data_IF_125357521169
#
_entry.id   IF_125357521169
#
_cell.length_a   1.000
_cell.length_b   1.000
_cell.length_c   1.000
_cell.angle_alpha   90.00
_cell.angle_beta   90.00
_cell.angle_gamma   90.00
#
_symmetry.space_group_name_H-M   'P 1'
#
loop_
_entity.id
_entity.type
_entity.pdbx_description
1 polymer ?
#
# COMPACT_ATOMS: atom_id res chain seq x y z
N UNK A 1 31.08 12.87 8.53
CA UNK A 1 30.27 12.72 9.25
C UNK A 1 29.10 12.70 7.65
N UNK A 2 29.55 13.95 6.97
CA UNK A 2 28.30 14.03 5.86
C UNK A 2 28.45 13.22 5.00
N UNK A 3 29.76 12.23 4.33
CA UNK A 3 29.55 11.05 3.05
C UNK A 3 28.65 10.08 4.02
N UNK A 4 28.26 9.69 5.18
CA UNK A 4 27.40 8.51 5.72
C UNK A 4 26.08 9.47 5.50
N UNK A 5 25.91 10.58 5.57
CA UNK A 5 24.33 10.74 5.49
C UNK A 5 23.78 10.17 4.13
N UNK A 6 24.81 11.02 2.70
CA UNK A 6 24.40 10.82 1.71
C UNK A 6 23.82 9.17 1.48
N UNK A 7 25.48 8.74 1.60
CA UNK A 7 25.22 6.78 1.52
C UNK A 7 23.98 6.58 2.37
N UNK A 8 23.41 6.32 3.67
CA UNK A 8 22.28 6.31 4.01
C UNK A 8 20.68 6.66 3.54
N UNK A 9 21.09 8.09 3.08
CA UNK A 9 19.60 8.65 2.10
C UNK A 9 19.81 7.72 0.90
N UNK A 10 20.86 7.35 0.14
CA UNK A 10 20.72 6.41 -1.19
C UNK A 10 20.58 5.19 -1.01
N UNK A 11 20.88 4.67 0.42
CA UNK A 11 20.22 3.05 0.63
C UNK A 11 18.67 2.89 1.13
N UNK A 12 18.38 3.84 2.35
CA UNK A 12 17.55 3.85 2.56
C UNK A 12 16.35 4.47 1.22
N UNK A 13 16.52 4.94 0.16
CA UNK A 13 16.06 5.14 -1.09
C UNK A 13 16.32 3.78 -1.84
N UNK A 14 17.15 3.38 -2.02
CA UNK A 14 17.61 2.25 -3.13
C UNK A 14 16.88 0.58 -2.47
N UNK A 15 16.69 0.43 -1.53
CA UNK A 15 15.99 -0.53 -0.27
C UNK A 15 14.68 -0.21 0.50
N UNK A 16 14.60 0.78 1.35
CA UNK A 16 13.57 1.24 1.52
C UNK A 16 12.30 0.89 0.86
N UNK A 17 12.39 2.07 -0.59
CA UNK A 17 11.30 2.45 -1.05
C UNK A 17 10.75 1.50 -1.67
N UNK A 18 11.87 0.51 -2.81
CA UNK A 18 10.93 -0.60 -3.28
C UNK A 18 10.75 -1.56 -2.15
N UNK A 19 10.98 -1.68 -1.02
CA UNK A 19 10.16 -2.82 0.24
C UNK A 19 8.84 -2.14 0.22
N UNK A 20 8.79 -0.70 0.77
CA UNK A 20 7.43 -0.08 1.61
C UNK A 20 6.49 -0.28 0.15
N UNK A 21 6.91 0.05 -1.26
CA UNK A 21 6.16 -0.63 -2.45
C UNK A 21 5.70 -2.04 -2.43
N UNK A 22 6.52 -3.11 -2.38
CA UNK A 22 6.60 -4.11 -2.72
C UNK A 22 5.26 -4.66 -1.44
N UNK A 23 5.70 -4.14 -0.39
CA UNK A 23 4.96 -5.18 0.99
C UNK A 23 3.29 -3.97 0.58
N UNK A 24 3.46 -2.65 0.67
CA UNK A 24 1.83 -2.08 -0.01
C UNK A 24 1.39 -3.02 -0.71
N UNK A 25 1.94 -3.01 -1.95
CA UNK A 25 1.32 -3.57 -3.31
C UNK A 25 0.83 -5.45 -2.80
N UNK A 26 1.71 -6.27 -2.11
CA UNK A 26 1.00 -7.28 -1.93
C UNK A 26 0.21 -7.57 -0.62
N UNK A 27 -0.11 -6.35 0.19
CA UNK A 27 -1.32 -6.30 1.24
C UNK A 27 -2.71 -5.87 -0.23
N UNK A 28 -2.34 -5.07 -0.52
CA UNK A 28 -3.43 -4.43 -1.99
C UNK A 28 -3.84 -5.34 -2.88
N UNK A 29 -2.89 -6.64 -3.49
CA UNK A 29 -3.74 -7.69 -3.65
C UNK A 29 -3.96 -8.82 -3.12
N UNK A 30 -3.99 -8.82 -1.61
CA UNK A 30 -3.89 -9.85 -0.64
C UNK A 30 -5.45 -9.86 -0.45
N UNK A 31 -6.04 -10.64 -0.14
CA UNK A 31 -7.81 -10.92 0.06
C UNK A 31 -7.82 -11.19 1.62
N UNK A 32 -7.38 -10.90 2.74
CA UNK A 32 -7.45 -11.36 4.59
C UNK A 32 -8.41 -11.57 4.49
N UNK A 33 -9.05 -12.61 5.58
CA UNK A 33 -10.14 -12.68 5.90
C UNK A 33 -10.38 -11.21 7.17
N UNK A 34 -11.31 -10.69 7.25
CA UNK A 34 -11.23 -9.43 7.95
C UNK A 34 -12.60 -9.59 8.38
N UNK A 35 -12.70 -10.10 9.83
CA UNK A 35 -14.30 -10.60 10.53
C UNK A 35 -15.22 -9.40 10.80
N UNK A 36 -14.79 -8.21 10.76
CA UNK A 36 -15.20 -7.05 11.37
C UNK A 36 -15.20 -5.39 10.01
N UNK A 37 -15.91 -4.78 10.08
CA UNK A 37 -15.32 -4.05 8.91
C UNK A 37 -14.72 -2.91 10.02
N UNK A 38 -14.47 -2.86 11.06
CA UNK A 38 -13.14 -2.05 11.90
C UNK A 38 -12.10 -2.59 11.15
N UNK A 39 -11.73 -3.81 10.86
CA UNK A 39 -10.66 -4.81 10.96
C UNK A 39 -10.10 -4.37 9.19
N UNK A 40 -11.25 -3.97 8.47
CA UNK A 40 -11.67 -4.37 6.97
C UNK A 40 -10.73 -3.16 6.60
N UNK A 41 -11.59 -1.91 7.59
CA UNK A 41 -10.92 -0.31 7.65
C UNK A 41 -9.23 0.27 7.80
N UNK A 42 -9.12 -0.78 9.24
CA UNK A 42 -7.92 -0.63 9.41
C UNK A 42 -6.76 -1.46 8.62
N UNK A 43 -7.13 -2.36 7.77
CA UNK A 43 -6.35 -3.68 7.14
C UNK A 43 -6.28 -1.81 5.51
N UNK A 44 -7.05 -1.59 5.12
CA UNK A 44 -6.79 -0.51 4.41
C UNK A 44 -6.33 0.40 4.55
N UNK A 45 -6.71 1.66 5.15
CA UNK A 45 -5.70 2.35 6.37
C UNK A 45 -4.31 1.98 6.00
N UNK A 46 -3.81 1.20 6.16
CA UNK A 46 -2.64 0.73 6.91
C UNK A 46 -2.17 0.63 5.28
N UNK A 47 -2.33 -0.21 4.56
CA UNK A 47 -1.71 -0.56 2.86
C UNK A 47 -1.74 1.52 2.47
N UNK A 48 -2.75 1.73 2.79
CA UNK A 48 -2.89 3.34 1.66
C UNK A 48 -1.77 4.35 2.40
N UNK A 49 -1.25 3.90 4.11
CA UNK A 49 -0.18 4.45 4.50
C UNK A 49 0.98 3.95 3.92
N UNK A 50 1.34 2.57 3.78
CA UNK A 50 2.56 2.18 3.26
C UNK A 50 3.13 2.42 1.85
N UNK A 51 1.66 2.89 0.77
CA UNK A 51 2.24 2.89 -0.44
C UNK A 51 2.20 4.40 -0.54
N UNK A 52 1.55 5.49 0.53
CA UNK A 52 1.76 6.30 0.10
C UNK A 52 3.00 7.24 0.75
N UNK A 53 3.49 6.48 2.02
CA UNK A 53 4.85 6.97 2.29
C UNK A 53 5.48 6.01 1.60
N UNK A 54 5.83 5.24 0.93
CA UNK A 54 6.50 4.62 -0.23
C UNK A 54 6.46 5.72 -1.38
N UNK A 55 5.35 6.29 -2.07
CA UNK A 55 5.79 7.24 -3.52
C UNK A 55 6.03 8.13 -2.85
N UNK A 56 6.28 9.12 -1.52
CA UNK A 56 6.64 10.07 -0.96
C UNK A 56 8.25 9.91 -0.74
N UNK A 57 8.52 8.74 -0.03
CA UNK A 57 9.61 8.98 0.03
C UNK A 57 10.19 8.80 -1.60
N UNK A 58 9.75 8.05 -2.45
CA UNK A 58 10.48 7.88 -3.80
C UNK A 58 11.10 9.46 -4.39
N UNK A 59 9.85 10.31 -3.76
CA UNK A 59 10.21 11.84 -4.70
C UNK A 59 11.24 12.34 -3.25
N UNK A 60 11.13 12.01 -2.26
CA UNK A 60 11.71 12.87 -0.96
C UNK A 60 13.02 12.89 -1.36
N UNK A 61 13.45 11.65 -1.24
CA UNK A 61 14.88 10.92 -0.69
C UNK A 61 15.96 11.51 -1.87
N UNK A 62 15.27 11.18 -3.32
CA UNK A 62 16.40 11.70 -3.72
C UNK A 62 16.96 13.15 -4.28
N UNK A 63 15.62 13.71 -4.21
CA UNK A 63 15.81 15.18 -4.16
C UNK A 63 16.52 15.57 -3.20
N UNK A 64 16.29 15.28 -1.51
CA UNK A 64 17.14 15.75 -0.57
C UNK A 64 18.56 15.24 -1.06
N UNK A 65 18.96 14.26 -1.45
CA UNK A 65 20.19 13.54 -1.27
C UNK A 65 20.91 14.26 -2.51
N UNK A 66 20.05 14.80 -4.13
CA UNK A 66 20.81 14.95 -4.81
C UNK A 66 21.18 16.87 -4.20
N UNK A 67 19.91 17.90 -3.82
CA UNK A 67 20.82 19.17 -2.91
C UNK A 67 21.80 19.19 -2.26
N UNK A 68 21.56 17.59 -1.40
CA UNK A 68 22.88 17.90 -0.17
C UNK A 68 24.11 17.65 -1.12
N UNK A 69 24.08 16.45 -1.94
CA UNK A 69 25.27 16.65 -2.59
C UNK A 69 25.75 17.76 -3.71
N UNK A 70 25.24 18.60 -3.99
CA UNK A 70 24.62 19.84 -4.18
C UNK A 70 25.87 21.12 -3.84
N UNK A 71 25.14 20.92 -2.37
CA UNK A 71 25.51 21.75 -1.20
C UNK A 71 27.42 21.12 -0.72
N UNK A 72 27.55 20.11 -1.00
CA UNK A 72 28.51 19.36 -0.49
C UNK A 72 29.60 18.99 -1.86
N UNK A 73 29.26 19.77 -2.82
CA UNK A 73 30.18 19.83 -3.66
C UNK A 73 30.55 18.34 -4.10
N UNK A 74 30.12 17.53 -3.92
CA UNK A 74 30.57 16.02 -4.21
C UNK A 74 29.69 15.42 -5.52
N UNK A 75 30.79 15.65 -6.54
CA UNK A 75 30.28 15.25 -8.05
C UNK A 75 29.77 13.60 -7.88
N UNK A 76 30.47 12.87 -7.25
CA UNK A 76 30.39 11.12 -7.42
C UNK A 76 28.85 10.97 -6.78
N UNK A 77 28.36 12.05 -5.61
CA UNK A 77 27.16 11.24 -5.08
C UNK A 77 25.65 12.36 -5.76
N UNK A 78 26.53 13.13 -6.36
CA UNK A 78 25.18 14.04 -8.03
C UNK A 78 25.05 12.84 -8.18
N UNK A 79 25.92 12.73 -9.17
CA UNK A 79 25.74 11.23 -10.40
C UNK A 79 25.23 10.05 -9.79
N UNK A 80 24.96 9.59 -8.66
CA UNK A 80 24.42 9.13 -7.87
C UNK A 80 22.58 8.93 -7.70
N UNK A 81 22.75 10.64 -7.28
CA UNK A 81 21.44 11.06 -7.07
C UNK A 81 20.77 11.35 -8.59
N UNK A 82 21.15 11.36 -9.29
CA UNK A 82 20.90 12.14 -11.00
C UNK A 82 20.64 10.48 -11.14
N UNK A 83 20.88 9.66 -11.27
CA UNK A 83 19.73 8.11 -11.91
C UNK A 83 19.42 7.64 -10.85
N UNK A 84 19.17 8.38 -9.40
CA UNK A 84 18.13 7.64 -8.40
C UNK A 84 16.52 8.70 -9.35
N UNK A 85 17.04 10.04 -9.48
CA UNK A 85 15.70 10.51 -9.78
C UNK A 85 15.34 9.50 -11.44
N UNK A 86 16.01 9.15 -12.13
CA UNK A 86 15.64 8.17 -13.29
C UNK A 86 14.85 6.83 -12.74
N UNK A 87 15.59 6.11 -11.46
CA UNK A 87 14.75 5.72 -11.03
C UNK A 87 13.52 5.59 -10.48
N UNK A 88 13.49 6.69 -9.83
CA UNK A 88 12.37 7.15 -9.26
C UNK A 88 11.04 7.45 -10.02
N UNK A 89 11.01 7.75 -11.32
CA UNK A 89 10.31 8.13 -12.27
C UNK A 89 9.82 6.57 -13.06
N UNK A 90 10.76 5.76 -13.38
CA UNK A 90 10.90 4.07 -13.36
C UNK A 90 9.80 3.64 -12.34
N UNK A 91 10.17 3.79 -11.28
CA UNK A 91 8.99 3.36 -9.93
C UNK A 91 7.87 3.52 -10.17
N UNK A 92 7.48 5.35 -10.51
CA UNK A 92 6.62 5.43 -10.82
C UNK A 92 5.64 5.08 -11.37
N UNK A 93 6.13 4.70 -12.72
CA UNK A 93 5.58 4.42 -14.17
C UNK A 93 5.38 2.58 -13.59
N UNK A 94 5.89 2.40 -13.03
CA UNK A 94 5.77 0.87 -12.35
C UNK A 94 4.42 0.61 -12.11
N UNK A 95 4.31 1.32 -10.97
CA UNK A 95 3.54 1.33 -9.70
C UNK A 95 1.99 2.03 -10.10
N UNK A 96 1.76 2.81 -11.28
CA UNK A 96 0.84 3.14 -11.93
C UNK A 96 0.45 2.47 -12.91
N UNK A 97 1.13 1.57 -13.37
CA UNK A 97 1.18 0.11 -14.43
C UNK A 97 0.55 -0.71 -13.99
N UNK A 98 0.87 -1.28 -12.58
CA UNK A 98 0.44 -2.14 -11.48
C UNK A 98 -1.30 -1.95 -10.86
N UNK A 99 -1.31 -0.47 -10.64
CA UNK A 99 -2.39 0.25 -9.95
C UNK A 99 -3.99 -0.05 -10.73
N UNK A 100 -3.08 -0.17 -11.76
CA UNK A 100 -4.19 0.23 -13.22
C UNK A 100 -4.81 -1.21 -13.52
N UNK A 101 -4.04 -2.17 -13.03
CA UNK A 101 -4.42 -3.41 -13.06
C UNK A 101 -4.87 -4.60 -11.88
N UNK A 102 -4.83 -3.78 -10.97
CA UNK A 102 -5.79 -4.17 -9.81
C UNK A 102 -7.01 -4.08 -9.86
N UNK A 103 -7.53 -4.82 -10.53
CA UNK A 103 -9.25 -4.72 -10.34
C UNK A 103 -10.08 -5.01 -9.03
N UNK A 104 -9.30 -5.35 -7.69
CA UNK A 104 -9.62 -5.41 -6.49
C UNK A 104 -10.20 -4.18 -5.98
N UNK A 105 -10.98 -3.83 -5.00
CA UNK A 105 -11.62 -2.53 -4.23
C UNK A 105 -10.55 -2.61 -3.04
N UNK A 106 -9.93 -1.01 -3.23
CA UNK A 106 -8.64 -0.86 -1.60
C UNK A 106 -9.72 -1.10 -0.35
N UNK A 107 -10.79 -1.72 -0.37
CA UNK A 107 -11.56 -1.95 0.87
C UNK A 107 -11.65 -3.22 0.61
N UNK A 108 -10.89 -4.21 1.15
CA UNK A 108 -11.19 -5.90 0.90
C UNK A 108 -12.81 -6.12 1.30
N UNK A 109 -13.12 -7.16 0.59
CA UNK A 109 -14.09 -7.63 0.46
C UNK A 109 -15.02 -7.84 1.83
N UNK A 110 -16.02 -6.48 2.36
CA UNK A 110 -16.77 -6.72 3.79
C UNK A 110 -17.44 -7.59 3.41
N UNK A 111 -17.80 -8.17 4.48
CA UNK A 111 -19.08 -9.13 4.46
C UNK A 111 -20.76 -8.46 3.79
N UNK A 112 -20.44 -7.16 3.76
CA UNK A 112 -21.45 -6.05 3.19
C UNK A 112 -21.81 -6.78 1.95
N UNK A 113 -20.90 -7.34 1.15
CA UNK A 113 -20.73 -7.35 -0.35
C UNK A 113 -22.36 -9.31 -0.21
N UNK A 114 -22.05 -9.40 1.12
CA UNK A 114 -23.18 -11.23 0.82
C UNK A 114 -24.11 -10.09 0.40
N UNK A 115 -24.53 -11.11 -0.47
CA UNK A 115 -25.95 -11.13 -1.83
C UNK A 115 -27.44 -10.34 0.22
N UNK A 116 -28.10 -9.64 0.08
CA UNK A 116 -28.71 -9.64 1.14
C UNK A 116 -29.47 -10.94 1.32
N UNK A 117 -29.40 -11.47 2.46
CA UNK A 117 -30.19 -12.51 3.16
C UNK A 117 -31.80 -12.83 2.66
N UNK A 118 -31.61 -13.66 1.65
CA UNK A 118 -33.01 -13.86 0.82
C UNK A 118 -34.37 -13.74 1.31
N UNK A 119 -35.57 -12.55 1.05
CA UNK A 119 -36.42 -11.94 2.34
C UNK A 119 -36.85 -13.40 2.83
N UNK A 120 -37.00 -13.71 3.99
CA UNK A 120 -37.30 -14.98 4.46
C UNK A 120 -38.96 -15.30 4.41
N UNK A 121 -39.22 -15.59 2.85
CA UNK A 121 -40.26 -15.50 2.47
C UNK A 121 -41.07 -16.43 3.45
N UNK A 122 -40.88 -17.55 4.19
CA UNK A 122 -41.37 -18.64 4.87
C UNK A 122 -40.32 -19.09 5.98
N UNK A 123 -40.80 -19.34 7.03
CA UNK A 123 -40.03 -19.65 8.20
C UNK A 123 -39.29 -21.08 7.65
N UNK A 124 -37.74 -21.33 7.35
CA UNK A 124 -37.13 -22.81 7.59
C UNK A 124 -36.87 -22.74 8.89
N UNK A 125 -37.64 -24.03 9.45
CA UNK A 125 -37.97 -24.93 10.34
C UNK A 125 -36.36 -25.44 11.12
N UNK A 126 -36.00 -24.84 11.62
CA UNK A 126 -34.73 -25.18 12.50
C UNK A 126 -35.14 -26.85 12.69
N UNK A 127 -34.13 -27.59 12.65
CA UNK A 127 -33.98 -28.97 12.65
C UNK A 127 -33.75 -29.10 14.37
N UNK A 128 -34.65 -29.44 15.27
CA UNK A 128 -34.66 -29.06 16.66
C UNK A 128 -36.12 -28.93 17.20
N UNK A 129 -37.20 -28.33 16.17
CA UNK A 129 -38.35 -28.11 16.66
C UNK A 129 -38.92 -27.65 18.31
N UNK A 130 -38.82 -25.66 17.56
CA UNK A 130 -39.51 -24.41 18.54
C UNK A 130 -39.06 -23.37 17.85
N UNK A 131 -40.14 -22.60 16.70
CA UNK A 131 -39.85 -21.52 16.33
C UNK A 131 -40.70 -20.92 15.00
N UNK A 132 -41.79 -20.59 15.45
CA UNK A 132 -42.04 -19.43 14.67
C UNK A 132 -43.83 -19.36 14.90
N UNK A 133 -44.44 -18.55 16.33
CA UNK A 133 -45.74 -18.23 15.54
C UNK A 133 -45.44 -16.40 15.63
N UNK A 134 -45.29 -15.44 14.69
CA UNK A 134 -45.84 -13.95 15.09
C UNK A 134 -44.58 -13.50 15.61
N UNK A 135 -43.60 -13.63 15.96
CA UNK A 135 -42.33 -12.87 16.81
C UNK A 135 -41.51 -12.97 17.08
#
# INVERSE_FOLDING_TARGET
MKRLGLGGLFFAWLYGVPFLLVVGLIRRVSTPYTPTDEAARAFGATTDALLTAGLVLNAVLPLAGLLLAGLAGDAGWRRHFGWALGGMVLLYLAFALIDGMATSPLIGHSPADQEPDPPVSHCVPVSGGRGCPGG
#
